data_IF_173812080389
#
_entry.id   IF_173812080389
#
_cell.length_a   1.000
_cell.length_b   1.000
_cell.length_c   1.000
_cell.angle_alpha   90.00
_cell.angle_beta   90.00
_cell.angle_gamma   90.00
#
_symmetry.space_group_name_H-M   'P 1'
#
loop_
_entity.id
_entity.type
_entity.pdbx_description
1 polymer ?
#
# COMPACT_ATOMS: atom_id res chain seq x y z
N UNK A 1 37.37 52.16 48.06
CA UNK A 1 35.62 52.11 47.59
C UNK A 1 36.34 51.03 46.49
N UNK A 2 35.67 50.01 46.70
CA UNK A 2 36.30 49.29 45.28
C UNK A 2 34.98 48.82 45.13
N UNK A 3 34.20 48.78 43.48
CA UNK A 3 33.47 48.48 42.91
C UNK A 3 33.48 46.79 42.68
N UNK A 4 32.80 46.33 43.06
CA UNK A 4 32.53 44.59 42.51
C UNK A 4 31.23 45.31 41.40
N UNK A 5 32.10 44.84 40.00
CA UNK A 5 31.10 43.99 39.05
C UNK A 5 30.94 42.90 39.12
N UNK A 6 29.75 42.39 39.24
CA UNK A 6 29.05 41.33 39.32
C UNK A 6 28.45 41.26 37.55
N UNK A 7 29.62 40.49 37.23
CA UNK A 7 29.69 39.51 35.51
C UNK A 7 28.28 38.99 35.65
N UNK A 8 27.00 38.89 35.10
CA UNK A 8 25.90 37.96 34.99
C UNK A 8 26.49 36.98 33.49
N UNK A 9 27.29 35.96 34.01
CA UNK A 9 27.53 34.75 32.67
C UNK A 9 26.77 33.70 32.75
N UNK A 10 25.34 34.04 33.17
CA UNK A 10 24.47 33.29 33.00
C UNK A 10 23.50 33.23 31.92
N UNK A 11 23.81 34.23 30.30
CA UNK A 11 22.50 34.23 29.74
C UNK A 11 22.90 33.77 28.62
N UNK A 12 24.05 33.24 28.44
CA UNK A 12 25.16 32.48 27.17
C UNK A 12 24.89 30.78 26.98
N UNK A 13 24.30 30.33 27.83
CA UNK A 13 24.80 28.94 27.16
C UNK A 13 23.26 28.44 27.02
N UNK A 14 22.83 27.78 25.81
CA UNK A 14 21.68 27.73 24.99
C UNK A 14 21.58 26.14 25.63
N UNK A 15 20.58 26.38 26.95
CA UNK A 15 20.21 24.56 26.92
C UNK A 15 19.72 24.12 25.84
N UNK A 16 20.20 23.17 25.38
CA UNK A 16 19.45 22.28 24.39
C UNK A 16 18.48 21.49 25.03
N UNK A 17 17.11 21.85 25.09
CA UNK A 17 16.11 21.54 25.13
C UNK A 17 15.85 20.45 24.50
N UNK A 18 16.07 19.13 24.66
CA UNK A 18 15.85 18.04 23.90
C UNK A 18 14.49 17.87 24.03
N UNK A 19 13.64 18.83 23.21
CA UNK A 19 12.19 18.19 23.44
C UNK A 19 12.02 17.08 22.49
N UNK A 20 11.34 16.02 23.43
CA UNK A 20 11.34 14.31 22.78
C UNK A 20 9.55 14.56 22.47
N UNK A 21 10.24 14.83 21.26
CA UNK A 21 8.53 14.78 20.06
C UNK A 21 7.83 13.01 21.04
N UNK A 22 6.70 13.78 21.66
CA UNK A 22 5.93 12.58 22.16
C UNK A 22 5.24 12.17 20.43
N UNK A 23 4.87 10.68 19.93
CA UNK A 23 4.18 10.64 19.17
C UNK A 23 2.19 10.66 19.81
N UNK A 24 0.75 10.65 19.06
CA UNK A 24 -0.19 10.92 19.48
C UNK A 24 -0.33 9.79 20.45
N UNK A 25 -0.02 8.44 20.00
CA UNK A 25 -0.48 7.54 21.27
C UNK A 25 0.48 7.76 22.29
N UNK A 26 1.67 8.70 22.46
CA UNK A 26 1.93 8.46 23.89
C UNK A 26 1.84 9.47 24.36
N UNK A 27 1.33 10.91 23.74
CA UNK A 27 0.89 11.72 25.13
C UNK A 27 -0.70 11.23 25.39
N UNK A 28 -1.49 10.48 24.57
CA UNK A 28 -2.84 9.96 25.58
C UNK A 28 -3.21 8.82 25.10
N UNK A 29 -3.05 7.87 25.67
CA UNK A 29 -2.92 6.58 25.26
C UNK A 29 -4.68 6.22 25.36
N UNK A 30 -5.68 6.69 25.77
CA UNK A 30 -6.94 6.70 25.90
C UNK A 30 -7.85 7.55 25.14
N UNK A 31 -7.53 8.61 24.44
CA UNK A 31 -8.35 9.33 23.65
C UNK A 31 -7.79 8.86 21.83
N UNK A 32 -6.53 8.23 22.02
CA UNK A 32 -5.59 7.59 21.06
C UNK A 32 -6.86 6.38 20.61
N UNK A 33 -7.12 5.15 21.85
CA UNK A 33 -7.74 4.50 21.83
C UNK A 33 -9.41 4.69 20.89
N UNK A 34 -9.79 5.51 21.70
CA UNK A 34 -11.08 5.95 21.71
C UNK A 34 -11.20 6.81 19.86
N UNK A 35 -9.79 7.35 19.67
CA UNK A 35 -10.05 7.87 18.31
C UNK A 35 -9.71 6.65 17.08
N UNK A 36 -8.84 5.76 17.01
CA UNK A 36 -8.86 4.63 16.07
C UNK A 36 -9.87 3.80 16.20
N UNK A 37 -10.65 3.53 17.38
CA UNK A 37 -11.86 2.61 17.39
C UNK A 37 -12.84 3.45 16.47
N UNK A 38 -13.17 4.56 16.34
CA UNK A 38 -14.38 5.36 15.82
C UNK A 38 -13.76 5.41 14.62
N UNK A 39 -12.30 5.32 14.10
CA UNK A 39 -11.81 4.86 12.52
C UNK A 39 -12.15 3.67 12.18
N UNK A 40 -12.07 2.72 13.01
CA UNK A 40 -12.38 1.55 12.51
C UNK A 40 -13.98 1.10 12.18
N UNK A 41 -14.39 1.80 12.92
CA UNK A 41 -16.52 1.56 13.45
C UNK A 41 -17.02 2.28 11.86
N UNK A 42 -16.18 4.03 11.55
CA UNK A 42 -16.33 4.21 10.68
C UNK A 42 -15.76 3.37 9.14
N UNK A 43 -14.76 3.01 9.23
CA UNK A 43 -14.26 1.90 8.04
C UNK A 43 -15.25 0.47 7.94
N UNK A 44 -15.85 0.50 8.65
CA UNK A 44 -16.83 -0.78 8.54
C UNK A 44 -18.21 -0.61 8.08
N UNK A 45 -18.49 0.68 8.27
CA UNK A 45 -19.67 1.53 7.28
C UNK A 45 -19.68 1.57 5.97
N UNK A 46 -20.96 1.62 5.18
CA UNK A 46 -21.06 2.14 4.00
C UNK A 46 -20.32 3.14 3.81
N UNK A 47 -19.43 3.51 2.94
CA UNK A 47 -18.86 4.73 2.58
C UNK A 47 -18.01 4.63 1.42
N UNK A 48 -17.59 6.06 0.80
CA UNK A 48 -16.67 5.38 -0.71
C UNK A 48 -15.20 4.93 -0.16
N UNK A 49 -14.49 4.36 -0.49
CA UNK A 49 -13.59 3.58 -0.09
C UNK A 49 -12.16 4.37 -0.82
N UNK A 50 -11.66 4.83 0.00
CA UNK A 50 -10.23 5.53 -0.36
C UNK A 50 -8.80 4.80 -0.88
N UNK A 51 -8.39 4.42 -1.51
CA UNK A 51 -7.39 4.03 -1.86
C UNK A 51 -5.99 5.01 -2.61
N UNK A 52 -4.38 4.60 -2.16
CA UNK A 52 -3.51 5.01 -2.47
C UNK A 52 -2.46 3.95 -2.35
N UNK A 53 -1.48 4.54 -3.38
CA UNK A 53 0.06 4.16 -3.43
C UNK A 53 0.76 4.46 -2.65
N UNK A 54 1.97 4.04 -1.57
CA UNK A 54 3.01 4.23 -1.27
C UNK A 54 4.40 3.60 -1.52
N UNK A 55 5.22 4.32 -1.84
CA UNK A 55 6.50 3.84 -2.26
C UNK A 55 6.95 3.64 -0.75
N UNK A 56 7.23 2.52 0.28
CA UNK A 56 7.62 2.09 1.27
C UNK A 56 8.98 1.53 1.27
N UNK A 57 9.89 1.59 2.21
CA UNK A 57 11.33 0.94 2.06
C UNK A 57 12.46 1.78 2.33
N UNK A 58 12.19 3.30 2.69
CA UNK A 58 12.94 4.31 3.19
C UNK A 58 13.79 3.86 4.09
N UNK A 59 15.50 3.22 3.68
CA UNK A 59 16.65 2.74 4.35
C UNK A 59 16.44 3.55 6.36
N UNK A 60 16.57 4.92 5.66
CA UNK A 60 16.04 6.32 6.87
C UNK A 60 15.38 7.16 6.55
N UNK A 61 14.17 7.29 7.32
CA UNK A 61 12.96 7.91 7.26
C UNK A 61 13.68 9.55 7.66
N UNK A 62 13.60 10.89 6.43
CA UNK A 62 14.28 11.65 6.66
C UNK A 62 12.90 12.60 6.57
N UNK A 63 12.00 12.19 7.16
CA UNK A 63 10.95 13.19 7.02
C UNK A 63 9.62 12.27 7.26
N UNK A 64 8.41 12.61 8.04
CA UNK A 64 6.88 11.90 7.68
C UNK A 64 6.46 11.37 6.56
N UNK A 65 6.68 12.01 5.48
CA UNK A 65 6.48 11.75 4.26
C UNK A 65 6.82 10.66 4.12
N UNK A 66 7.66 9.82 4.50
CA UNK A 66 8.30 8.61 4.29
C UNK A 66 7.85 8.03 5.27
N UNK A 67 7.24 7.68 5.87
CA UNK A 67 6.65 7.13 6.85
C UNK A 67 5.14 6.15 6.75
N UNK A 68 4.87 5.36 6.51
CA UNK A 68 3.41 4.72 6.46
C UNK A 68 2.47 5.04 7.62
N UNK A 69 3.13 5.27 8.69
CA UNK A 69 2.18 6.04 10.34
C UNK A 69 1.58 7.50 9.74
N UNK A 70 1.93 8.40 8.57
CA UNK A 70 1.81 9.60 8.57
C UNK A 70 0.76 9.99 7.29
N UNK A 71 0.26 8.36 7.16
CA UNK A 71 -1.19 8.40 5.66
C UNK A 71 -2.21 9.05 6.35
N UNK A 72 -2.91 9.55 5.80
CA UNK A 72 -4.07 10.20 5.83
C UNK A 72 -4.81 9.18 6.35
N UNK A 73 -5.73 9.68 7.68
CA UNK A 73 -6.61 8.72 8.73
C UNK A 73 -8.39 8.16 7.61
N UNK A 74 -8.14 8.82 6.69
CA UNK A 74 -9.45 8.39 5.51
C UNK A 74 -9.26 7.72 4.74
N UNK A 75 -7.93 7.23 4.61
CA UNK A 75 -7.30 5.90 3.37
C UNK A 75 -7.89 4.54 4.10
N UNK A 76 -8.17 4.04 3.13
CA UNK A 76 -9.07 2.40 3.37
C UNK A 76 -8.21 1.76 3.08
N UNK A 77 -7.46 2.13 2.27
CA UNK A 77 -6.40 0.44 1.49
C UNK A 77 -5.47 1.45 0.80
N UNK A 78 -3.87 1.17 1.40
CA UNK A 78 -2.61 1.56 0.39
C UNK A 78 -1.97 -0.14 -0.04
N UNK A 79 -1.58 0.62 -1.35
CA UNK A 79 -0.67 -0.49 -2.24
C UNK A 79 0.54 0.30 -1.95
N UNK A 80 1.41 -1.05 -1.42
CA UNK A 80 2.97 -1.16 -0.83
C UNK A 80 3.67 -1.16 -2.39
N UNK A 81 4.20 -0.31 -2.87
CA UNK A 81 5.30 -0.47 -4.13
C UNK A 81 6.51 -0.86 -4.26
N UNK A 82 6.74 -1.06 -3.16
CA UNK A 82 8.35 -1.82 -2.64
C UNK A 82 8.52 -2.36 -1.16
N UNK A 83 7.44 -3.14 -1.29
CA UNK A 83 7.14 -4.66 -0.24
C UNK A 83 8.26 -5.81 -0.20
N UNK A 84 8.94 -5.57 -1.40
CA UNK A 84 10.23 -6.37 -1.41
C UNK A 84 11.42 -6.27 -0.53
N UNK A 85 11.56 -4.56 -0.44
CA UNK A 85 12.30 -4.37 0.74
C UNK A 85 11.82 -3.63 1.84
N UNK A 86 11.28 -4.36 2.55
CA UNK A 86 10.35 -3.63 3.95
C UNK A 86 11.24 -2.62 4.77
N UNK A 87 10.96 -1.96 5.33
CA UNK A 87 12.55 -1.78 6.36
C UNK A 87 11.81 -1.84 7.54
N UNK A 88 12.64 -1.88 8.50
CA UNK A 88 12.16 -1.44 9.47
C UNK A 88 11.06 -1.02 10.37
N UNK A 89 11.38 0.75 9.75
CA UNK A 89 10.44 1.27 10.26
C UNK A 89 9.36 1.36 9.13
N UNK A 90 8.99 0.61 7.93
CA UNK A 90 7.77 -0.19 7.94
C UNK A 90 7.08 -1.04 8.79
N UNK A 91 7.57 -1.74 9.34
CA UNK A 91 7.20 -3.05 10.08
C UNK A 91 6.61 -1.50 11.82
N UNK A 92 7.34 -1.29 11.80
CA UNK A 92 6.71 -0.38 13.51
C UNK A 92 5.58 0.48 12.93
N UNK A 93 5.15 0.86 11.55
CA UNK A 93 4.53 1.68 11.44
C UNK A 93 3.25 1.02 10.76
N UNK A 94 3.61 -0.49 10.57
CA UNK A 94 2.01 -1.34 10.37
C UNK A 94 1.10 -1.21 11.30
N UNK A 95 1.56 -1.17 12.66
CA UNK A 95 1.20 -1.72 13.76
C UNK A 95 0.24 -0.11 14.28
N UNK A 96 0.71 1.01 13.76
CA UNK A 96 -0.28 2.49 13.92
C UNK A 96 -1.66 2.00 12.44
N UNK A 97 -1.04 1.33 11.20
CA UNK A 97 -2.05 1.71 10.19
C UNK A 97 -3.22 0.31 10.76
N UNK A 98 -2.90 -0.28 11.58
CA UNK A 98 -4.03 -1.33 12.18
C UNK A 98 -4.67 -0.85 12.91
N UNK A 99 -4.01 -0.09 14.06
CA UNK A 99 -4.70 0.73 14.89
C UNK A 99 -6.32 1.48 13.88
N UNK A 100 -5.54 2.32 13.13
CA UNK A 100 -6.35 3.07 12.20
C UNK A 100 -7.31 2.42 11.26
N UNK A 101 -7.51 1.29 10.92
CA UNK A 101 -7.90 0.51 10.18
C UNK A 101 -8.07 0.35 8.58
N UNK A 102 -6.89 1.11 8.73
CA UNK A 102 -6.23 1.01 7.40
C UNK A 102 -4.76 -0.34 6.83
N UNK A 103 -5.67 -0.73 6.17
CA UNK A 103 -5.11 -2.15 4.69
C UNK A 103 -3.87 -2.14 4.25
N UNK A 104 -2.77 -2.73 4.54
CA UNK A 104 -1.61 -2.41 3.56
C UNK A 104 -1.86 -3.54 2.76
N UNK A 105 -1.56 -3.57 1.32
CA UNK A 105 -1.79 -4.43 0.57
C UNK A 105 -0.27 -5.14 0.03
N UNK A 106 0.32 -5.95 -0.48
CA UNK A 106 1.37 -6.10 -1.24
C UNK A 106 1.48 -5.97 -2.70
N UNK A 107 2.24 -4.96 -3.09
CA UNK A 107 1.77 -4.74 -4.91
C UNK A 107 2.66 -5.40 -5.84
N UNK A 108 2.56 -5.93 -6.57
CA UNK A 108 3.61 -6.71 -7.51
C UNK A 108 3.43 -5.90 -8.66
N UNK A 109 4.49 -4.74 -9.09
CA UNK A 109 3.96 -4.19 -10.47
C UNK A 109 4.37 -5.12 -11.44
N UNK A 110 3.71 -5.95 -12.25
CA UNK A 110 4.18 -6.96 -13.04
C UNK A 110 4.14 -5.54 -14.54
N UNK A 111 3.22 -4.58 -14.47
CA UNK A 111 3.31 -4.37 -15.54
C UNK A 111 4.84 -3.55 -15.84
N UNK A 112 5.07 -2.93 -15.09
CA UNK A 112 6.66 -2.04 -14.79
C UNK A 112 7.86 -3.42 -14.95
N UNK A 113 7.65 -4.72 -14.65
CA UNK A 113 8.80 -5.24 -14.41
C UNK A 113 8.72 -6.75 -14.97
N UNK A 114 7.86 -7.18 -16.02
CA UNK A 114 7.43 -8.03 -16.81
C UNK A 114 8.76 -8.69 -17.22
N UNK A 115 9.47 -8.04 -17.46
CA UNK A 115 10.95 -7.93 -18.93
C UNK A 115 12.16 -8.72 -17.23
N UNK A 116 11.62 -8.75 -15.92
CA UNK A 116 12.65 -9.38 -15.17
C UNK A 116 12.71 -11.13 -15.00
N UNK A 117 11.44 -11.61 -15.15
CA UNK A 117 11.32 -12.60 -15.10
C UNK A 117 11.95 -13.62 -16.23
N UNK A 118 12.83 -14.07 -16.42
CA UNK A 118 13.21 -14.96 -17.18
C UNK A 118 12.21 -16.12 -18.45
N UNK A 119 11.11 -16.62 -17.02
CA UNK A 119 10.29 -17.59 -18.14
C UNK A 119 8.88 -17.72 -16.69
N UNK A 120 7.70 -18.31 -16.82
CA UNK A 120 6.82 -18.84 -16.21
C UNK A 120 6.99 -19.56 -14.96
N UNK A 121 7.92 -20.20 -14.83
CA UNK A 121 8.77 -21.14 -13.93
C UNK A 121 9.63 -19.92 -12.58
N UNK A 122 10.11 -18.76 -13.52
CA UNK A 122 11.15 -17.86 -12.01
C UNK A 122 9.81 -16.98 -11.92
N UNK A 123 8.80 -16.52 -12.64
CA UNK A 123 7.38 -15.72 -12.24
C UNK A 123 6.82 -16.71 -11.12
N UNK A 124 6.66 -17.87 -11.30
CA UNK A 124 5.99 -18.61 -10.47
C UNK A 124 6.42 -18.61 -8.72
N UNK A 125 7.82 -18.70 -9.18
CA UNK A 125 8.65 -18.78 -7.89
C UNK A 125 8.89 -17.54 -6.89
N UNK A 126 8.29 -16.40 -7.82
CA UNK A 126 8.57 -15.07 -7.05
C UNK A 126 7.03 -14.84 -6.28
N UNK A 127 6.08 -15.04 -7.40
CA UNK A 127 5.05 -15.34 -7.03
C UNK A 127 4.52 -15.67 -5.52
N UNK A 128 5.26 -17.03 -5.40
CA UNK A 128 5.01 -17.84 -3.81
C UNK A 128 5.77 -17.34 -2.79
N UNK A 129 6.95 -16.46 -3.45
CA UNK A 129 7.84 -15.94 -2.21
C UNK A 129 6.65 -14.83 -1.98
N UNK A 130 6.33 -13.85 -2.47
CA UNK A 130 5.30 -12.85 -2.59
C UNK A 130 4.04 -13.17 -1.36
N UNK A 131 3.50 -14.45 -1.96
CA UNK A 131 2.49 -14.99 -0.92
C UNK A 131 2.78 -15.08 0.45
N UNK A 132 4.07 -15.50 0.49
CA UNK A 132 5.22 -16.14 1.51
C UNK A 132 5.17 -15.11 2.93
N UNK A 133 5.97 -14.15 1.83
CA UNK A 133 5.90 -12.68 2.52
C UNK A 133 5.10 -11.76 2.91
N UNK A 134 3.73 -11.52 2.22
CA UNK A 134 2.45 -10.89 2.60
C UNK A 134 2.09 -11.71 4.08
N UNK A 135 2.19 -13.17 4.42
CA UNK A 135 1.57 -13.55 5.70
C UNK A 135 2.51 -13.21 6.58
N UNK A 136 3.96 -13.11 6.34
CA UNK A 136 5.19 -13.33 7.56
C UNK A 136 5.26 -11.78 7.72
N UNK A 137 4.90 -10.38 6.71
CA UNK A 137 4.61 -9.00 6.94
C UNK A 137 3.24 -9.05 8.03
N UNK A 138 2.49 -10.44 7.69
CA UNK A 138 1.02 -9.63 8.04
C UNK A 138 0.04 -8.75 7.75
N UNK A 139 0.74 -8.32 6.34
CA UNK A 139 -0.06 -7.32 5.27
C UNK A 139 -1.90 -7.90 4.90
N UNK A 140 -2.60 -7.16 4.81
CA UNK A 140 -4.40 -7.47 4.47
C UNK A 140 -4.38 -7.67 3.39
N UNK A 141 -3.26 -8.08 2.19
CA UNK A 141 -3.94 -8.51 0.93
C UNK A 141 -2.66 -8.25 0.08
N UNK A 142 -3.19 -8.96 -1.59
CA UNK A 142 -2.14 -8.38 -2.83
C UNK A 142 -2.69 -7.76 -3.52
N UNK A 143 -1.88 -6.99 -4.44
CA UNK A 143 -2.25 -6.29 -5.67
C UNK A 143 -1.70 -6.57 -6.75
N UNK A 144 -1.77 -6.93 -8.01
CA UNK A 144 -0.69 -6.52 -9.12
C UNK A 144 -1.04 -5.97 -10.42
N UNK A 145 -0.56 -5.95 -10.92
CA UNK A 145 -1.08 -4.67 -12.21
C UNK A 145 -0.53 -5.45 -13.48
N UNK A 146 -1.35 -5.54 -14.47
CA UNK A 146 -0.93 -5.74 -15.98
C UNK A 146 -1.47 -5.35 -17.13
N UNK A 147 -0.52 -5.00 -18.24
CA UNK A 147 -1.00 -4.54 -19.32
C UNK A 147 -1.73 -5.39 -20.66
N UNK A 148 -2.70 -5.71 -21.07
CA UNK A 148 -3.47 -6.54 -22.28
C UNK A 148 -2.37 -6.29 -23.23
N UNK A 149 -2.44 -7.41 -23.80
CA UNK A 149 -1.93 -7.40 -25.07
C UNK A 149 -2.53 -7.08 -26.36
N UNK A 150 -2.85 -6.47 -27.21
CA UNK A 150 -3.70 -6.47 -28.43
C UNK A 150 -3.03 -7.22 -29.95
N UNK A 151 -1.59 -7.87 -29.49
CA UNK A 151 -0.80 -8.34 -30.64
C UNK A 151 -1.31 -9.52 -31.18
N UNK A 152 -0.64 -10.33 -31.78
CA UNK A 152 -0.84 -11.54 -32.30
C UNK A 152 -1.07 -12.74 -31.13
N UNK A 153 -2.05 -13.87 -32.13
CA UNK A 153 -2.38 -14.62 -31.02
C UNK A 153 -1.58 -15.32 -30.22
N UNK A 154 -0.13 -15.85 -30.68
CA UNK A 154 0.99 -16.05 -29.47
C UNK A 154 1.07 -15.38 -28.69
N UNK A 155 1.38 -13.82 -28.52
CA UNK A 155 1.94 -12.93 -27.84
C UNK A 155 0.25 -12.69 -26.41
N UNK A 156 -1.04 -12.64 -27.32
CA UNK A 156 -2.43 -12.94 -26.28
C UNK A 156 -2.31 -14.10 -25.63
N UNK A 157 -2.25 -14.82 -25.59
CA UNK A 157 -1.70 -16.67 -25.40
C UNK A 157 -0.72 -16.04 -24.12
N UNK A 158 0.90 -15.99 -24.28
CA UNK A 158 1.26 -15.66 -23.51
C UNK A 158 0.89 -14.80 -22.04
N UNK A 159 0.55 -13.46 -23.14
CA UNK A 159 -0.53 -12.78 -21.60
C UNK A 159 -1.48 -13.34 -20.87
N UNK A 160 -2.25 -14.14 -21.35
CA UNK A 160 -3.19 -15.30 -20.81
C UNK A 160 -3.06 -15.98 -19.98
N UNK A 161 -1.89 -16.62 -20.08
CA UNK A 161 -0.91 -17.09 -19.38
C UNK A 161 -0.30 -17.02 -17.75
N UNK A 162 -0.08 -15.92 -18.08
CA UNK A 162 0.62 -15.19 -17.01
C UNK A 162 -0.30 -14.68 -16.03
N UNK A 163 -1.81 -13.49 -16.46
CA UNK A 163 -2.64 -13.41 -16.03
C UNK A 163 -3.44 -14.73 -14.92
N UNK A 164 -3.59 -16.12 -15.60
CA UNK A 164 -3.91 -16.91 -15.34
C UNK A 164 -3.15 -17.63 -13.77
N UNK A 165 -1.42 -17.35 -13.83
CA UNK A 165 -0.81 -17.86 -12.95
C UNK A 165 -0.74 -16.84 -11.93
N UNK A 166 -0.80 -15.58 -11.97
CA UNK A 166 -1.35 -14.66 -11.01
C UNK A 166 -2.28 -14.99 -10.15
N UNK A 167 -3.69 -15.25 -10.79
CA UNK A 167 -4.55 -15.50 -10.43
C UNK A 167 -5.01 -17.31 -9.60
N UNK A 168 -4.59 -17.74 -10.39
CA UNK A 168 -3.87 -19.58 -9.56
C UNK A 168 -2.44 -19.18 -8.31
N UNK A 169 -1.98 -18.31 -8.39
CA UNK A 169 -1.27 -18.18 -6.93
C UNK A 169 -2.10 -17.09 -5.84
N UNK A 170 -2.32 -15.83 -6.40
CA UNK A 170 -2.82 -15.42 -5.58
C UNK A 170 -4.97 -15.64 -4.82
N UNK A 171 -5.39 -15.45 -5.80
CA UNK A 171 -7.03 -16.20 -5.44
C UNK A 171 -6.42 -17.47 -4.77
N UNK A 172 -5.76 -17.87 -4.54
CA UNK A 172 -5.87 -19.41 -3.27
C UNK A 172 -6.14 -19.02 -2.36
N UNK A 173 -5.09 -17.64 -1.90
CA UNK A 173 -4.89 -17.06 -0.18
C UNK A 173 -5.77 -15.70 0.11
N UNK A 174 -6.43 -14.96 -1.39
CA UNK A 174 -6.73 -13.81 -1.21
C UNK A 174 -8.33 -13.45 -2.06
N UNK A 175 -8.87 -12.73 -2.22
CA UNK A 175 -9.93 -12.59 -2.68
C UNK A 175 -11.23 -12.61 -2.04
N UNK A 176 -12.58 -12.25 -2.61
CA UNK A 176 -14.03 -12.36 -2.73
C UNK A 176 -13.80 -13.84 -1.20
N UNK A 177 -14.82 -13.14 0.33
CA UNK A 177 -15.07 -13.93 1.00
C UNK A 177 -13.56 -15.07 1.56
N UNK A 178 -12.46 -14.40 1.18
CA UNK A 178 -11.65 -14.68 2.39
C UNK A 178 -10.37 -13.52 2.98
N UNK A 179 -10.35 -14.04 3.97
CA UNK A 179 -9.34 -12.93 5.19
C UNK A 179 -8.64 -11.55 4.14
N UNK A 180 -7.59 -11.78 3.30
CA UNK A 180 -6.76 -11.17 2.59
C UNK A 180 -7.66 -10.52 1.28
N UNK A 181 -7.48 -9.18 1.01
CA UNK A 181 -7.92 -8.65 -0.18
C UNK A 181 -6.76 -9.38 -1.21
N UNK A 182 -7.56 -9.16 -2.73
CA UNK A 182 -7.54 -9.42 -3.62
C UNK A 182 -7.61 -8.04 -4.92
N UNK A 183 -6.63 -6.80 -5.15
CA UNK A 183 -6.90 -5.79 -6.11
C UNK A 183 -6.27 -6.42 -7.66
N UNK A 184 -6.75 -5.60 -8.58
CA UNK A 184 -5.99 -5.28 -9.87
C UNK A 184 -5.49 -4.22 -9.92
N UNK A 185 -4.59 -3.88 -10.15
CA UNK A 185 -4.43 -2.42 -10.81
C UNK A 185 -3.60 -2.37 -12.27
N UNK A 186 -4.69 -1.67 -12.87
CA UNK A 186 -4.79 -1.33 -14.47
C UNK A 186 -5.93 -1.89 -15.43
N UNK A 187 -5.95 -2.26 -16.87
CA UNK A 187 -6.98 -2.31 -17.50
C UNK A 187 -7.21 -3.88 -17.21
N UNK A 188 -8.77 -3.99 -16.63
CA UNK A 188 -9.15 -5.32 -16.74
C UNK A 188 -9.25 -6.29 -17.73
N UNK A 189 -9.14 -5.78 -18.88
CA UNK A 189 -8.90 -6.59 -20.05
C UNK A 189 -7.63 -7.62 -20.49
N UNK A 190 -7.29 -7.59 -18.73
CA UNK A 190 -5.87 -8.37 -18.70
C UNK A 190 -6.26 -9.68 -18.32
N UNK A 191 -7.35 -9.81 -17.41
CA UNK A 191 -7.65 -10.82 -17.01
C UNK A 191 -8.93 -11.35 -18.04
N UNK A 192 -8.60 -12.37 -17.84
CA UNK A 192 -10.14 -13.49 -18.54
C UNK A 192 -11.30 -12.76 -17.36
N UNK A 193 -12.47 -13.08 -18.85
CA UNK A 193 -13.62 -12.10 -17.90
C UNK A 193 -13.88 -13.50 -16.58
N UNK A 194 -13.77 -14.52 -16.31
CA UNK A 194 -14.64 -15.87 -15.81
C UNK A 194 -13.32 -15.50 -14.28
N UNK A 195 -12.59 -14.77 -14.54
CA UNK A 195 -11.33 -14.54 -13.77
C UNK A 195 -11.52 -13.09 -12.63
N UNK A 196 -12.12 -12.56 -13.64
CA UNK A 196 -12.43 -11.02 -12.76
C UNK A 196 -13.22 -10.94 -11.45
N UNK A 197 -13.98 -12.17 -11.48
CA UNK A 197 -15.21 -12.26 -10.14
C UNK A 197 -14.16 -12.69 -8.81
N UNK A 198 -13.08 -13.01 -9.19
CA UNK A 198 -11.76 -13.55 -7.84
C UNK A 198 -10.93 -12.06 -7.41
N UNK A 199 -11.77 -11.24 -7.62
CA UNK A 199 -10.86 -10.08 -7.41
C UNK A 199 -11.60 -8.99 -6.80
N UNK A 200 -11.52 -8.73 -5.44
CA UNK A 200 -12.08 -7.39 -4.70
C UNK A 200 -12.70 -6.18 -5.32
N UNK A 201 -11.58 -5.39 -5.73
CA UNK A 201 -11.29 -4.39 -6.35
C UNK A 201 -10.43 -4.18 -7.77
N UNK A 202 -11.39 -3.49 -8.81
CA UNK A 202 -10.30 -3.09 -9.73
C UNK A 202 -10.02 -1.28 -9.27
N UNK A 203 -8.72 -1.14 -9.46
CA UNK A 203 -7.97 0.24 -9.63
C UNK A 203 -7.36 0.85 -10.92
N UNK A 204 -8.52 1.36 -11.70
CA UNK A 204 -8.11 2.00 -12.59
C UNK A 204 -7.54 2.89 -12.98
N UNK A 205 -6.35 3.05 -13.79
CA UNK A 205 -5.54 3.88 -14.34
C UNK A 205 -6.26 5.14 -14.97
N UNK A 206 -6.73 6.42 -14.50
CA UNK A 206 -7.66 7.31 -15.13
C UNK A 206 -6.82 8.54 -15.12
N UNK A 207 -5.60 8.07 -15.20
CA UNK A 207 -4.64 9.74 -15.74
C UNK A 207 -4.30 10.29 -16.71
N UNK A 208 -4.95 9.44 -17.85
CA UNK A 208 -5.12 9.94 -18.87
C UNK A 208 -6.22 10.28 -19.62
N UNK A 209 -7.32 9.83 -18.55
CA UNK A 209 -8.53 10.06 -19.09
C UNK A 209 -9.30 11.80 -18.72
N UNK A 210 -9.69 12.13 -19.42
CA UNK A 210 -10.42 13.96 -19.56
C UNK A 210 -11.73 14.19 -19.36
N UNK A 211 -12.19 12.83 -19.74
CA UNK A 211 -13.96 13.16 -19.95
C UNK A 211 -14.38 11.91 -19.55
N UNK A 212 -15.75 12.62 -19.55
CA UNK A 212 -16.86 11.35 -18.44
C UNK A 212 -17.05 10.19 -19.53
N UNK A 213 -17.29 10.26 -21.18
CA UNK A 213 -17.68 9.36 -21.71
C UNK A 213 -16.48 8.14 -21.71
N UNK A 214 -14.93 8.73 -21.68
CA UNK A 214 -13.79 7.52 -21.59
C UNK A 214 -13.75 7.16 -20.29
N UNK A 215 -14.51 7.66 -19.28
CA UNK A 215 -14.23 7.28 -17.83
C UNK A 215 -15.12 6.29 -17.63
N UNK A 216 -16.54 6.52 -17.96
CA UNK A 216 -17.63 5.10 -18.01
C UNK A 216 -17.56 4.07 -18.90
N UNK A 217 -16.39 4.09 -19.82
CA UNK A 217 -16.38 3.19 -20.75
C UNK A 217 -14.90 2.25 -20.11
N UNK A 218 -14.05 2.50 -19.43
CA UNK A 218 -13.04 1.96 -18.84
C UNK A 218 -14.02 0.92 -17.47
N UNK A 219 -14.68 1.96 -17.03
CA UNK A 219 -15.31 1.44 -16.22
C UNK A 219 -16.58 -0.20 -16.17
N UNK A 220 -17.39 0.10 -17.81
CA UNK A 220 -18.05 -0.78 -17.86
C UNK A 220 -17.01 -1.91 -18.48
N UNK A 221 -15.87 -1.58 -19.03
CA UNK A 221 -14.67 -2.75 -19.48
C UNK A 221 -14.18 -3.36 -18.29
N UNK A 222 -14.68 -2.97 -16.70
CA UNK A 222 -14.35 -3.81 -15.36
C UNK A 222 -15.00 -4.63 -14.96
N UNK A 223 -16.76 -5.04 -15.75
CA UNK A 223 -17.85 -5.08 -14.96
C UNK A 223 -17.92 -6.43 -15.96
#
# INVERSE_FOLDING_TARGET
MGLFSVSCNDWTEMESVTQKTQRPNEQDPELWAQYTAALREYKQSEHTLVFASFANGAPVATSEKDCLRSLPDSLDVVSLTNADNFSEFDREDLAVLKEKGIRAVYFVDYASRSTEFADMTALGAYLDKVVARTRELNLDGLSFSGIPVFGSDTEQAAQKAVAALFIEKFAAVAGPGKELLLLFEGDPQFLAAADRAKVDYFVLDTKETDNATDLKLQVLRAL
#
